data_IF_617333948030
#
_entry.id   IF_617333948030
#
_cell.length_a   1.000
_cell.length_b   1.000
_cell.length_c   1.000
_cell.angle_alpha   90.00
_cell.angle_beta   90.00
_cell.angle_gamma   90.00
#
_symmetry.space_group_name_H-M   'P 1'
#
loop_
_entity.id
_entity.type
_entity.pdbx_description
1 polymer ?
#
# COMPACT_ATOMS: atom_id res chain seq x y z
N UNK A 1 11.69 -5.27 8.32
CA UNK A 1 11.76 -4.54 7.77
C UNK A 1 10.43 -3.39 7.22
N UNK A 2 10.46 -2.17 6.92
CA UNK A 2 9.67 -1.53 6.40
C UNK A 2 10.35 -1.41 5.32
N UNK A 3 9.50 -1.37 3.92
CA UNK A 3 9.39 -0.50 2.99
C UNK A 3 8.99 0.37 2.29
N UNK A 4 9.60 1.60 2.35
CA UNK A 4 8.87 3.15 2.56
C UNK A 4 8.91 3.51 0.85
N UNK A 5 8.25 3.94 0.37
CA UNK A 5 8.27 5.09 -0.71
C UNK A 5 9.00 7.02 -0.37
N UNK A 6 9.60 7.12 -1.04
CA UNK A 6 9.94 8.47 -1.12
C UNK A 6 8.53 9.32 -0.63
N UNK A 7 8.66 10.30 0.26
CA UNK A 7 7.20 11.59 0.33
C UNK A 7 7.07 11.81 -1.39
N UNK A 8 5.68 11.60 -1.49
CA UNK A 8 5.17 12.16 -2.52
C UNK A 8 4.12 13.39 -2.46
N UNK A 9 3.60 13.29 -1.55
CA UNK A 9 2.37 14.36 -1.07
C UNK A 9 2.77 15.47 -1.17
N UNK A 10 1.54 16.73 -1.43
CA UNK A 10 1.95 17.87 -1.35
C UNK A 10 0.52 18.39 -1.41
N UNK A 11 0.33 19.66 -0.99
CA UNK A 11 -1.24 20.36 -0.89
C UNK A 11 -1.54 20.56 -2.31
N UNK A 12 -0.89 20.47 -3.52
CA UNK A 12 -1.46 20.10 -4.69
C UNK A 12 -2.37 19.41 -4.87
N UNK A 13 -1.75 17.90 -4.26
CA UNK A 13 -2.88 16.78 -4.22
C UNK A 13 -4.15 17.06 -3.35
N UNK A 14 -4.35 17.69 -2.46
CA UNK A 14 -5.46 18.21 -1.55
C UNK A 14 -6.89 17.78 -2.36
N UNK A 15 -7.56 17.22 -2.00
CA UNK A 15 -8.37 16.66 -2.62
C UNK A 15 -8.82 16.11 -3.58
N UNK A 16 -7.83 15.46 -4.35
CA UNK A 16 -7.63 14.62 -5.55
C UNK A 16 -7.86 13.04 -5.36
N UNK A 17 -8.40 12.60 -5.88
CA UNK A 17 -8.53 10.93 -6.02
C UNK A 17 -7.08 10.43 -6.58
N UNK A 18 -6.40 9.57 -5.79
CA UNK A 18 -5.08 8.93 -5.96
C UNK A 18 -5.51 7.25 -6.05
N UNK A 19 -5.22 7.31 -6.84
CA UNK A 19 -4.46 5.44 -6.58
C UNK A 19 -3.35 5.04 -6.26
N UNK A 20 -3.41 4.41 -5.14
CA UNK A 20 -1.85 3.82 -4.19
C UNK A 20 -2.35 2.03 -4.05
N UNK A 21 -1.06 1.95 -4.66
CA UNK A 21 -0.80 -0.23 -4.73
C UNK A 21 0.65 -0.13 -4.26
N UNK A 22 0.50 -1.73 -3.63
CA UNK A 22 1.39 -1.94 -2.97
C UNK A 22 1.85 -3.37 -3.45
N UNK A 23 2.76 -3.67 -4.33
CA UNK A 23 2.57 -4.97 -5.16
C UNK A 23 3.65 -5.32 -4.12
N UNK A 24 3.50 -6.67 -3.04
CA UNK A 24 4.68 -7.45 -2.45
C UNK A 24 4.64 -8.61 -3.49
N UNK A 25 5.92 -8.91 -4.31
CA UNK A 25 6.38 -10.03 -4.60
C UNK A 25 7.34 -10.88 -4.20
N UNK A 26 7.03 -12.18 -3.65
CA UNK A 26 8.06 -12.81 -2.71
C UNK A 26 8.70 -13.95 -3.96
N UNK A 27 8.32 -13.65 -5.11
CA UNK A 27 8.92 -14.71 -6.16
C UNK A 27 10.15 -14.08 -6.94
N UNK A 28 9.91 -12.88 -6.93
CA UNK A 28 10.95 -11.71 -7.96
C UNK A 28 11.81 -10.81 -6.66
N UNK A 29 11.37 -11.66 -5.73
CA UNK A 29 12.20 -11.12 -4.33
C UNK A 29 11.80 -9.15 -4.27
N UNK A 30 10.94 -8.69 -4.38
CA UNK A 30 11.07 -7.25 -4.88
C UNK A 30 9.41 -6.45 -4.20
N UNK A 31 9.66 -5.41 -3.60
CA UNK A 31 8.12 -4.62 -3.23
C UNK A 31 7.95 -3.73 -4.02
N UNK A 32 7.10 -2.88 -4.55
CA UNK A 32 6.79 -2.00 -5.70
C UNK A 32 5.88 -0.95 -4.93
N UNK A 33 6.05 0.09 -4.91
CA UNK A 33 4.51 0.89 -4.31
C UNK A 33 4.38 1.83 -5.76
N UNK A 34 3.00 2.04 -6.23
CA UNK A 34 2.25 3.09 -7.13
C UNK A 34 1.62 3.74 -6.82
N UNK A 35 1.65 5.09 -7.48
CA UNK A 35 1.06 6.20 -7.21
C UNK A 35 0.10 6.35 -8.95
N UNK A 36 -0.86 6.75 -8.50
CA UNK A 36 -1.74 6.43 -10.23
C UNK A 36 -1.25 5.76 -11.27
N UNK A 37 -1.13 4.62 -10.87
CA UNK A 37 -0.38 3.81 -11.98
C UNK A 37 0.68 3.15 -12.11
N UNK A 38 1.91 4.86 -12.20
CA UNK A 38 3.08 4.71 -12.16
C UNK A 38 4.03 4.10 -10.74
N UNK A 39 4.88 3.55 -10.85
CA UNK A 39 5.99 3.04 -10.12
C UNK A 39 6.57 4.34 -9.31
N UNK A 40 6.39 4.43 -7.80
CA UNK A 40 6.60 5.57 -6.81
C UNK A 40 7.76 5.05 -6.56
N UNK A 41 8.59 4.00 -6.38
CA UNK A 41 9.37 3.13 -5.57
C UNK A 41 9.75 1.72 -5.59
N UNK A 42 10.87 1.35 -5.55
CA UNK A 42 10.85 -0.46 -5.97
C UNK A 42 12.09 -0.42 -4.62
N UNK A 43 12.19 -1.83 -4.13
CA UNK A 43 12.76 -2.33 -3.01
C UNK A 43 12.67 -3.64 -2.92
N UNK A 44 14.10 -4.15 -3.37
CA UNK A 44 14.53 -4.97 -3.27
C UNK A 44 14.33 -5.99 -1.82
N UNK A 45 14.11 -7.18 -1.36
CA UNK A 45 13.14 -7.79 -0.71
C UNK A 45 15.06 -8.89 -0.28
N UNK A 46 15.37 -8.21 0.86
CA UNK A 46 16.96 -9.35 1.66
C UNK A 46 15.90 -10.44 1.85
N UNK A 47 16.61 -11.58 1.98
CA UNK A 47 16.64 -13.03 2.44
C UNK A 47 16.03 -12.49 3.95
N UNK A 48 16.70 -11.94 4.80
CA UNK A 48 16.22 -12.00 6.29
C UNK A 48 14.37 -11.57 6.46
N UNK A 49 13.84 -10.97 5.22
CA UNK A 49 13.07 -10.56 5.52
C UNK A 49 11.34 -10.72 4.18
N UNK A 50 12.13 -12.01 3.78
CA UNK A 50 11.39 -13.00 2.65
C UNK A 50 10.56 -13.48 3.27
N UNK A 51 8.78 -13.16 2.85
CA UNK A 51 7.74 -13.77 3.33
C UNK A 51 7.13 -14.97 2.58
N UNK A 52 7.23 -16.10 2.90
CA UNK A 52 6.78 -17.29 1.73
C UNK A 52 5.63 -17.54 1.64
N UNK A 53 4.96 -17.27 2.79
CA UNK A 53 3.02 -17.31 3.09
C UNK A 53 2.36 -16.36 3.72
N UNK A 54 1.82 -15.83 3.35
CA UNK A 54 0.58 -14.31 3.82
C UNK A 54 -0.69 -14.98 4.00
N UNK A 55 -1.13 -14.58 5.51
CA UNK A 55 -2.66 -14.91 5.69
C UNK A 55 -2.69 -13.96 6.59
N UNK A 56 -3.85 -13.43 5.63
CA UNK A 56 -4.73 -12.00 6.69
C UNK A 56 -5.60 -12.76 7.15
N UNK A 57 -5.86 -12.57 8.92
CA UNK A 57 -6.86 -12.28 10.06
C UNK A 57 -7.19 -11.64 10.04
N UNK A 58 -8.27 -11.10 11.08
CA UNK A 58 -8.80 -9.72 11.79
C UNK A 58 -7.59 -8.72 11.14
N UNK A 59 -8.65 -8.03 10.39
CA UNK A 59 -8.12 -6.74 9.60
C UNK A 59 -9.21 -5.47 9.79
N UNK A 60 -8.48 -4.47 9.66
CA UNK A 60 -9.01 -3.41 9.92
C UNK A 60 -9.02 -2.23 8.73
N UNK A 61 -10.14 -1.52 7.82
CA UNK A 61 -9.62 -0.73 7.22
C UNK A 61 -9.76 0.82 7.76
N UNK A 62 -9.25 1.73 7.10
CA UNK A 62 -9.29 3.35 7.25
C UNK A 62 -9.06 3.68 8.74
N UNK A 63 -9.01 2.76 9.64
CA UNK A 63 -9.05 3.22 11.13
C UNK A 63 -7.46 2.29 11.30
N UNK A 64 -6.86 2.51 12.35
CA UNK A 64 -5.19 2.17 12.03
C UNK A 64 -5.10 2.57 13.98
N UNK A 65 -5.13 0.88 14.43
CA UNK A 65 -4.56 0.78 15.64
C UNK A 65 -3.53 0.26 15.81
N UNK A 66 -2.28 0.38 16.62
CA UNK A 66 -1.24 -0.91 16.73
C UNK A 66 -1.75 -1.48 18.05
N UNK A 67 -1.37 -3.05 17.83
CA UNK A 67 -2.05 -3.42 18.79
C UNK A 67 -0.86 -3.40 20.06
N UNK A 68 0.10 -2.74 19.92
CA UNK A 68 1.07 -2.83 21.20
C UNK A 68 0.47 -2.06 22.63
N UNK A 69 0.25 -2.68 23.58
CA UNK A 69 -0.44 -2.13 24.52
C UNK A 69 0.32 -0.69 25.54
N UNK A 70 1.94 -1.17 25.15
CA UNK A 70 2.26 -0.17 26.03
C UNK A 70 2.67 1.39 25.54
N UNK A 71 2.11 1.80 25.15
CA UNK A 71 2.70 3.55 24.74
C UNK A 71 1.14 4.64 24.61
N UNK A 72 1.09 5.31 25.39
CA UNK A 72 -0.21 6.10 25.42
C UNK A 72 -0.15 7.43 24.31
N UNK A 73 0.82 7.05 23.39
CA UNK A 73 0.98 8.00 22.23
C UNK A 73 0.02 7.21 20.55
N UNK A 74 -0.46 6.26 20.87
CA UNK A 74 -1.32 5.56 20.00
C UNK A 74 -2.37 5.91 20.31
N UNK A 75 -3.10 6.64 19.84
CA UNK A 75 -4.14 7.68 19.63
C UNK A 75 -4.94 6.52 18.18
N UNK A 76 -6.15 5.55 18.38
CA UNK A 76 -6.79 5.20 17.40
C UNK A 76 -6.28 6.19 16.20
N UNK A 77 -5.99 6.25 15.09
CA UNK A 77 -5.79 7.01 13.73
C UNK A 77 -7.07 6.89 12.97
N UNK A 78 -7.96 7.32 13.00
CA UNK A 78 -9.03 7.47 11.87
C UNK A 78 -8.54 8.41 10.69
N UNK A 79 -9.26 7.65 9.28
CA UNK A 79 -8.95 8.02 7.98
C UNK A 79 -9.36 9.89 8.01
N UNK A 80 -8.69 10.79 8.23
CA UNK A 80 -9.69 11.88 7.54
C UNK A 80 -9.22 11.98 6.23
N UNK A 81 -10.07 11.86 5.09
CA UNK A 81 -10.51 11.54 4.07
C UNK A 81 -11.64 10.72 3.09
N UNK A 82 -11.66 10.41 2.03
CA UNK A 82 -12.36 9.24 1.11
C UNK A 82 -11.48 8.38 0.79
N UNK A 83 -12.36 7.15 1.05
CA UNK A 83 -11.82 6.03 -0.06
C UNK A 83 -13.08 5.90 -0.99
N UNK A 84 -12.70 5.16 -2.26
CA UNK A 84 -12.91 4.72 -2.98
C UNK A 84 -12.66 3.38 -3.76
N UNK A 85 -12.81 2.68 -3.88
CA UNK A 85 -12.61 0.95 -4.60
C UNK A 85 -11.30 0.44 -3.45
N UNK A 86 -11.85 -0.30 -3.11
CA UNK A 86 -10.58 -1.19 -2.08
C UNK A 86 -10.06 -3.02 -2.94
N UNK A 87 -9.08 -2.93 -3.21
CA UNK A 87 -9.08 -4.47 -3.52
C UNK A 87 -8.01 -4.89 -3.29
N UNK A 88 -8.08 -6.09 -3.23
CA UNK A 88 -6.61 -6.98 -2.76
C UNK A 88 -6.64 -8.27 -3.24
N UNK A 89 -5.33 -8.96 -4.05
CA UNK A 89 -4.93 -10.09 -4.64
C UNK A 89 -4.28 -10.73 -3.75
N UNK A 90 -4.63 -12.34 -4.38
CA UNK A 90 -3.53 -13.35 -3.87
C UNK A 90 -2.62 -13.89 -4.66
N UNK A 91 -2.17 -12.78 -5.50
CA UNK A 91 -0.79 -12.64 -6.54
C UNK A 91 -0.23 -11.37 -6.93
N UNK A 92 1.13 -11.25 -6.95
CA UNK A 92 1.52 -10.01 -7.56
C UNK A 92 0.88 -9.73 -8.00
N UNK A 93 0.81 -8.59 -8.63
CA UNK A 93 0.36 -7.91 -10.04
C UNK A 93 1.71 -6.67 -10.92
N UNK A 94 1.59 -7.09 -11.97
CA UNK A 94 2.31 -6.45 -12.49
C UNK A 94 2.31 -5.00 -12.87
N UNK A 95 3.01 -4.19 -13.31
CA UNK A 95 3.11 -2.75 -13.48
C UNK A 95 2.00 -2.26 -14.75
N UNK A 96 1.93 -3.01 -15.88
CA UNK A 96 0.83 -3.45 -16.55
C UNK A 96 -0.30 -3.07 -16.33
N UNK A 97 -0.53 -4.59 -15.11
CA UNK A 97 -2.35 -4.49 -14.72
C UNK A 97 -2.74 -3.40 -13.54
N UNK A 98 -1.37 -3.16 -12.96
CA UNK A 98 -1.60 -1.62 -11.78
C UNK A 98 -1.88 -0.51 -12.67
N UNK A 99 -1.40 -0.56 -14.15
CA UNK A 99 -1.42 1.02 -14.88
C UNK A 99 -2.94 0.86 -15.43
N UNK A 100 -3.20 -0.75 -15.94
CA UNK A 100 -4.38 -0.84 -16.32
C UNK A 100 -5.88 -0.62 -15.70
N UNK A 101 -6.11 -1.13 -14.36
CA UNK A 101 -6.66 -1.06 -13.04
C UNK A 101 -7.11 0.91 -12.91
N UNK A 102 -5.53 1.51 -12.89
CA UNK A 102 -5.77 3.04 -12.41
C UNK A 102 -6.46 3.55 -13.80
N UNK A 103 -6.08 3.06 -15.45
CA UNK A 103 -6.45 3.71 -16.11
C UNK A 103 -8.46 3.30 -16.49
N UNK A 104 -8.74 2.51 -16.02
CA UNK A 104 -10.89 2.07 -15.77
C UNK A 104 -11.07 2.25 -14.36
N UNK A 105 -10.35 2.48 -13.89
CA UNK A 105 -10.92 3.39 -12.09
C UNK A 105 -10.64 5.03 -12.70
N UNK A 106 -10.22 5.50 -13.26
CA UNK A 106 -10.53 6.85 -13.68
C UNK A 106 -11.99 7.17 -13.34
N UNK A 107 -12.29 8.67 -12.08
CA UNK A 107 -13.39 9.49 -12.31
C UNK A 107 -13.57 10.09 -13.76
#
# INVERSE_FOLDING_TARGET
HIFFSPPFWDTSLSGRWLMIATVYDGTNRQVTHYLNGVVLSQEAIPEAYLVTRIRIVDASLCNWGLPERNQPRFAIRNLNGSMDEFLLFSAPLSADEIRHLYEVSHP
#
